data_IF_839059936381
#
_entry.id   IF_839059936381
#
_cell.length_a   1.000
_cell.length_b   1.000
_cell.length_c   1.000
_cell.angle_alpha   90.00
_cell.angle_beta   90.00
_cell.angle_gamma   90.00
#
_symmetry.space_group_name_H-M   'P 1'
#
loop_
_entity.id
_entity.type
_entity.pdbx_description
1 polymer ?
#
# COMPACT_ATOMS: atom_id res chain seq x y z
N UNK A 1 -27.21 2.63 -5.81
CA UNK A 1 -25.81 3.66 -6.05
C UNK A 1 -25.03 2.98 -5.99
N UNK A 2 -24.51 3.48 -7.03
CA UNK A 2 -22.70 3.26 -7.28
C UNK A 2 -22.03 4.42 -6.86
N UNK A 3 -21.02 4.47 -6.05
CA UNK A 3 -20.14 5.28 -5.88
C UNK A 3 -19.10 5.09 -6.59
N UNK A 4 -18.04 6.03 -7.11
CA UNK A 4 -17.07 6.01 -7.74
C UNK A 4 -15.68 7.15 -7.06
N UNK A 5 -15.02 6.64 -7.05
CA UNK A 5 -13.88 7.61 -5.95
C UNK A 5 -12.80 7.71 -7.03
N UNK A 6 -12.36 8.61 -7.58
CA UNK A 6 -10.97 8.83 -8.13
C UNK A 6 -9.55 9.54 -7.75
N UNK A 7 -8.69 8.56 -8.23
CA UNK A 7 -7.06 9.36 -7.65
C UNK A 7 -6.62 9.53 -8.71
N UNK A 8 -6.27 10.74 -8.97
CA UNK A 8 -5.60 11.64 -9.77
C UNK A 8 -4.36 11.42 -10.00
N UNK A 9 -3.39 10.72 -10.55
CA UNK A 9 -2.10 10.37 -11.17
C UNK A 9 -1.24 12.06 -10.79
N UNK A 10 -0.19 11.56 -10.03
CA UNK A 10 0.77 13.07 -9.74
C UNK A 10 1.47 13.06 -11.26
N UNK A 11 1.03 14.60 -12.21
CA UNK A 11 1.84 14.40 -12.94
C UNK A 11 2.90 14.70 -13.85
N UNK A 12 3.89 13.48 -12.74
CA UNK A 12 4.95 13.38 -13.41
C UNK A 12 5.66 12.04 -14.03
N UNK A 13 4.42 11.71 -15.05
CA UNK A 13 4.69 10.48 -16.09
C UNK A 13 4.28 10.51 -17.50
N UNK A 14 5.45 10.03 -17.84
CA UNK A 14 5.49 9.74 -19.62
C UNK A 14 5.41 8.75 -19.92
N UNK A 15 5.56 7.34 -19.40
CA UNK A 15 5.47 6.16 -19.89
C UNK A 15 4.22 5.67 -20.33
N UNK A 16 4.05 5.03 -21.78
CA UNK A 16 2.69 4.58 -21.95
C UNK A 16 2.02 3.65 -21.00
N UNK A 17 1.12 3.82 -20.71
CA UNK A 17 0.22 3.01 -20.30
C UNK A 17 -0.85 2.92 -21.36
N UNK A 18 -0.66 2.25 -22.47
CA UNK A 18 -1.57 2.16 -23.64
C UNK A 18 -3.03 1.25 -23.59
N UNK A 19 -3.18 1.54 -22.63
CA UNK A 19 -4.86 1.19 -22.74
C UNK A 19 -5.03 0.94 -21.17
N UNK A 20 -6.66 1.13 -20.74
CA UNK A 20 -7.53 1.60 -19.83
C UNK A 20 -7.70 -0.04 -19.40
N UNK A 21 -7.15 -0.20 -17.74
CA UNK A 21 -7.84 -1.62 -17.68
C UNK A 21 -8.08 -1.78 -16.81
N UNK A 22 -9.42 -3.27 -16.24
CA UNK A 22 -10.06 -3.07 -15.33
C UNK A 22 -9.85 -4.41 -14.50
N UNK A 23 -9.92 -4.17 -13.12
CA UNK A 23 -10.13 -4.94 -12.64
C UNK A 23 -11.33 -5.38 -11.31
N UNK A 24 -11.37 -6.52 -10.39
CA UNK A 24 -12.15 -6.90 -9.11
C UNK A 24 -11.60 -7.02 -8.37
N UNK A 25 -11.49 -6.20 -7.31
CA UNK A 25 -10.84 -6.25 -5.64
C UNK A 25 -11.99 -6.00 -4.57
N UNK A 26 -11.72 -6.77 -3.74
CA UNK A 26 -12.65 -6.67 -2.90
C UNK A 26 -14.27 -6.43 -2.63
N UNK A 27 -14.58 -6.79 -3.96
CA UNK A 27 -15.62 -6.29 -4.66
C UNK A 27 -15.81 -5.38 -4.98
N UNK A 28 -14.99 -4.11 -4.96
CA UNK A 28 -14.49 -2.91 -5.84
C UNK A 28 -14.04 -3.66 -7.60
N UNK A 29 -14.66 -2.19 -8.30
CA UNK A 29 -14.32 -2.36 -9.70
C UNK A 29 -12.96 -1.53 -9.24
N UNK A 30 -12.02 -1.72 -10.20
CA UNK A 30 -10.64 -0.69 -10.23
C UNK A 30 -10.36 -0.45 -11.32
N UNK A 31 -10.54 0.49 -12.08
CA UNK A 31 -9.76 1.11 -13.16
C UNK A 31 -8.97 1.69 -13.27
N UNK A 32 -8.33 1.10 -13.92
CA UNK A 32 -6.67 2.13 -14.43
C UNK A 32 -6.75 2.79 -15.97
N UNK A 33 -6.69 3.97 -15.57
CA UNK A 33 -7.38 5.50 -16.57
C UNK A 33 -6.04 5.70 -16.91
N UNK A 34 -5.55 5.57 -18.60
CA UNK A 34 -4.94 6.12 -20.02
C UNK A 34 -5.50 7.21 -20.56
N UNK A 35 -4.73 8.32 -20.69
CA UNK A 35 -4.80 9.01 -21.71
C UNK A 35 -4.73 8.48 -23.18
N UNK A 36 -5.14 9.59 -23.73
CA UNK A 36 -5.28 9.21 -25.24
C UNK A 36 -4.13 9.11 -25.82
N UNK A 37 -3.10 9.59 -25.56
CA UNK A 37 -1.58 9.96 -25.63
C UNK A 37 -0.97 8.45 -24.95
N UNK A 38 -1.74 7.77 -24.15
CA UNK A 38 -1.06 6.78 -23.78
C UNK A 38 -0.57 6.74 -22.17
N UNK A 39 -0.69 8.05 -21.31
CA UNK A 39 -0.30 8.30 -19.86
C UNK A 39 -0.92 7.64 -19.04
N UNK A 40 -0.24 7.11 -17.88
CA UNK A 40 -1.48 6.85 -16.32
C UNK A 40 -1.96 8.18 -15.92
N UNK A 41 -3.24 8.26 -16.02
CA UNK A 41 -4.27 9.76 -15.60
C UNK A 41 -4.53 9.31 -14.04
N UNK A 42 -4.47 8.11 -13.44
CA UNK A 42 -4.82 7.73 -12.43
C UNK A 42 -5.68 6.27 -11.98
N UNK A 43 -6.40 6.41 -11.26
CA UNK A 43 -7.78 5.15 -10.80
C UNK A 43 -8.63 5.33 -10.64
N UNK A 44 -9.73 4.75 -10.77
CA UNK A 44 -10.98 5.18 -10.41
C UNK A 44 -11.13 3.53 -10.14
N UNK A 45 -12.09 3.54 -8.61
CA UNK A 45 -12.35 3.20 -7.97
C UNK A 45 -14.06 2.88 -7.88
N UNK A 46 -15.16 1.96 -8.11
CA UNK A 46 -16.28 2.06 -8.30
C UNK A 46 -16.80 0.86 -7.21
N UNK A 47 -17.48 1.09 -6.07
CA UNK A 47 -18.62 0.26 -5.48
C UNK A 47 -20.39 0.53 -6.07
N UNK A 48 -20.99 -0.68 -6.45
CA UNK A 48 -22.64 -0.68 -6.63
C UNK A 48 -22.74 -1.20 -5.78
N UNK A 49 -24.12 -1.26 -5.43
CA UNK A 49 -25.68 -1.61 -4.99
C UNK A 49 -25.69 -0.92 -3.24
N UNK A 50 -25.17 0.60 -3.27
CA UNK A 50 -24.96 0.80 -1.84
C UNK A 50 -26.32 1.11 -1.39
N UNK A 51 -26.50 1.17 -0.47
CA UNK A 51 -28.12 1.65 -0.08
C UNK A 51 -27.89 3.01 0.78
N UNK A 52 -28.70 4.12 0.43
CA UNK A 52 -29.30 5.59 0.61
C UNK A 52 -29.96 5.33 2.16
N UNK A 53 -29.39 5.64 3.34
CA UNK A 53 -30.54 5.67 4.12
C UNK A 53 -30.80 7.26 4.90
N UNK A 54 -29.88 8.23 4.16
CA UNK A 54 -30.36 9.71 4.65
C UNK A 54 -29.96 10.76 4.15
N UNK A 55 -30.03 12.09 4.10
CA UNK A 55 -28.87 13.09 3.73
C UNK A 55 -29.35 14.28 4.72
N UNK A 56 -27.65 14.24 4.89
CA UNK A 56 -27.10 15.45 5.54
C UNK A 56 -26.50 17.01 4.79
N UNK A 57 -25.95 17.70 5.64
CA UNK A 57 -25.45 19.02 4.71
C UNK A 57 -24.48 18.58 4.14
N UNK A 58 -23.72 17.64 4.58
CA UNK A 58 -22.67 16.99 4.04
C UNK A 58 -22.13 16.27 2.66
N UNK A 59 -23.77 15.95 2.36
CA UNK A 59 -24.31 15.09 1.36
C UNK A 59 -24.98 13.47 1.76
N UNK A 60 -24.94 12.76 0.64
CA UNK A 60 -25.81 11.45 1.05
C UNK A 60 -25.49 11.00 2.80
N UNK A 61 -25.93 10.13 3.13
CA UNK A 61 -25.49 9.01 4.02
C UNK A 61 -26.13 7.93 3.49
N UNK A 62 -25.12 7.05 3.72
CA UNK A 62 -24.75 5.40 3.15
C UNK A 62 -24.88 4.28 4.63
N UNK A 63 -25.91 3.23 4.04
CA UNK A 63 -26.15 2.29 4.76
C UNK A 63 -24.48 1.59 4.81
N UNK A 64 -24.03 1.63 6.01
CA UNK A 64 -22.60 0.89 6.23
C UNK A 64 -21.40 2.03 5.99
N UNK A 65 -21.43 3.56 5.62
CA UNK A 65 -20.46 4.21 5.32
C UNK A 65 -19.39 3.77 5.49
N UNK A 66 -18.89 3.74 7.39
CA UNK A 66 -17.45 3.45 7.29
C UNK A 66 -16.78 2.33 6.80
N UNK A 67 -17.42 1.02 6.72
CA UNK A 67 -17.43 -0.07 6.59
C UNK A 67 -16.63 -0.07 4.67
N UNK A 68 -16.93 0.96 3.78
CA UNK A 68 -17.46 1.25 2.66
C UNK A 68 -16.03 1.72 2.52
N UNK A 69 -15.66 2.73 3.21
CA UNK A 69 -15.12 3.54 3.62
C UNK A 69 -13.34 2.99 3.36
N UNK A 70 -13.54 2.19 4.75
CA UNK A 70 -12.50 1.63 4.85
C UNK A 70 -11.86 0.33 3.60
N UNK A 71 -12.76 -0.24 3.29
CA UNK A 71 -12.71 -1.00 2.10
C UNK A 71 -11.97 0.05 0.59
N UNK A 72 -12.22 0.91 0.99
CA UNK A 72 -11.87 1.91 -0.83
C UNK A 72 -10.51 2.36 -0.56
N UNK A 73 -10.38 2.82 0.60
CA UNK A 73 -9.37 2.89 1.01
C UNK A 73 -7.95 2.00 0.97
N UNK A 74 -8.44 0.84 1.54
CA UNK A 74 -7.39 -0.10 1.41
C UNK A 74 -7.27 -0.64 0.32
N UNK A 75 -8.00 -0.64 -0.91
CA UNK A 75 -7.87 -0.95 -2.25
C UNK A 75 -7.24 0.49 -2.26
N UNK A 76 -7.26 1.78 -2.69
CA UNK A 76 -6.59 2.53 -2.70
C UNK A 76 -5.19 2.56 -2.61
N UNK A 77 -4.82 2.14 -1.15
CA UNK A 77 -3.83 2.04 -0.34
C UNK A 77 -2.68 0.76 -1.24
N UNK A 78 -3.75 -0.65 -1.26
CA UNK A 78 -2.96 -1.33 -2.38
C UNK A 78 -2.57 -0.78 -3.28
N UNK A 79 -3.07 0.07 -4.24
CA UNK A 79 -2.37 0.36 -5.62
C UNK A 79 -1.45 1.42 -5.23
N UNK A 80 -1.81 2.43 -4.24
CA UNK A 80 -0.98 3.13 -4.15
C UNK A 80 0.55 2.54 -3.40
N UNK A 81 0.79 1.88 -2.61
CA UNK A 81 1.98 0.69 -2.22
C UNK A 81 2.52 -0.27 -3.67
N UNK A 82 1.49 -0.77 -4.42
CA UNK A 82 2.10 -1.12 -5.55
C UNK A 82 2.81 -0.78 -6.63
N UNK A 83 2.19 0.52 -6.65
CA UNK A 83 2.94 1.37 -7.64
C UNK A 83 4.21 1.51 -6.90
N UNK A 84 4.20 2.49 -6.20
CA UNK A 84 5.57 2.86 -5.41
C UNK A 84 6.61 1.95 -5.25
N UNK A 85 5.80 0.50 -4.85
CA UNK A 85 6.93 -0.45 -5.00
C UNK A 85 7.36 -1.07 -6.41
N UNK A 86 6.94 -1.08 -7.51
CA UNK A 86 7.05 -1.32 -8.92
C UNK A 86 8.03 -0.20 -9.32
N UNK A 87 7.83 0.96 -9.33
CA UNK A 87 8.48 2.11 -9.74
C UNK A 87 9.40 2.92 -9.07
N UNK A 88 9.37 2.65 -7.66
CA UNK A 88 9.68 3.68 -6.64
C UNK A 88 9.47 5.26 -6.55
N UNK A 89 8.00 5.69 -6.94
CA UNK A 89 7.46 6.78 -7.22
C UNK A 89 6.23 6.85 -6.21
N UNK A 90 6.21 7.79 -6.02
CA UNK A 90 4.43 8.74 -5.16
C UNK A 90 3.72 8.54 -6.37
N UNK A 91 3.00 8.20 -7.59
CA UNK A 91 2.25 8.21 -8.79
C UNK A 91 1.40 8.91 -7.97
N UNK A 92 0.53 7.91 -7.17
CA UNK A 92 -1.33 8.40 -6.65
C UNK A 92 -0.93 8.09 -4.95
N UNK A 93 -1.59 8.77 -4.35
CA UNK A 93 -1.55 9.10 -2.95
C UNK A 93 -3.27 8.65 -2.84
N UNK A 94 -3.30 7.81 -1.84
CA UNK A 94 -4.38 6.90 -1.02
C UNK A 94 -4.87 8.27 -0.16
N UNK A 95 -4.11 9.13 0.50
CA UNK A 95 -4.86 9.65 1.60
C UNK A 95 -5.35 11.01 0.71
N UNK A 96 -5.08 11.23 -0.83
CA UNK A 96 -6.04 11.95 -1.30
C UNK A 96 -7.32 11.68 -2.09
N UNK A 97 -7.75 10.44 -1.54
CA UNK A 97 -8.73 9.88 -2.16
C UNK A 97 -10.18 10.47 -1.68
N UNK A 98 -10.22 11.23 -0.29
CA UNK A 98 -11.57 11.84 0.03
C UNK A 98 -11.32 13.37 -0.30
N UNK A 99 -10.23 13.68 -0.83
CA UNK A 99 -10.27 15.40 -0.94
C UNK A 99 -10.77 15.73 -2.46
N UNK A 100 -11.66 15.59 -3.54
CA UNK A 100 -12.03 15.50 -4.30
C UNK A 100 -12.83 14.37 -5.19
N UNK A 101 -13.54 13.52 -4.47
CA UNK A 101 -14.17 12.52 -4.59
C UNK A 101 -15.43 12.16 -3.08
N UNK A 102 -16.29 11.35 -2.96
CA UNK A 102 -16.76 11.00 -3.98
C UNK A 102 -17.77 11.13 -5.83
N UNK A 103 -18.17 10.47 -6.31
CA UNK A 103 -19.10 10.89 -7.22
C UNK A 103 -19.77 10.10 -7.70
N UNK A 104 -21.14 10.73 -7.16
CA UNK A 104 -22.20 9.53 -7.30
C UNK A 104 -23.70 8.92 -8.50
N UNK A 105 -23.50 7.94 -9.09
CA UNK A 105 -24.46 7.76 -10.21
C UNK A 105 -25.38 6.74 -9.23
N UNK A 106 -27.02 7.08 -9.98
CA UNK A 106 -27.78 6.60 -9.81
C UNK A 106 -28.10 5.43 -10.39
N UNK A 107 -28.51 4.07 -10.11
CA UNK A 107 -28.74 2.90 -10.65
C UNK A 107 -30.28 2.55 -10.55
N UNK A 108 -31.44 3.66 -9.95
CA UNK A 108 -32.65 3.49 -10.36
C UNK A 108 -33.57 4.72 -10.31
N UNK A 109 -34.60 5.17 -10.73
CA UNK A 109 -35.45 6.00 -10.90
C UNK A 109 -35.39 6.88 -9.63
N UNK A 110 -35.14 6.42 -8.44
CA UNK A 110 -35.34 6.94 -6.85
C UNK A 110 -34.28 8.04 -6.91
N UNK A 111 -33.61 7.36 -6.85
CA UNK A 111 -31.89 7.97 -6.97
C UNK A 111 -31.49 8.91 -8.00
N UNK A 112 -32.32 8.76 -9.26
CA UNK A 112 -31.67 9.67 -10.42
C UNK A 112 -32.66 11.19 -10.16
N UNK A 113 -33.75 11.04 -9.28
CA UNK A 113 -34.84 12.13 -8.68
C UNK A 113 -33.90 12.80 -7.61
N UNK A 114 -32.91 12.08 -6.68
CA UNK A 114 -32.52 12.68 -5.85
C UNK A 114 -30.75 13.46 -6.09
N UNK A 115 -30.14 12.45 -7.32
CA UNK A 115 -29.05 14.05 -7.57
C UNK A 115 -29.25 15.20 -8.68
N UNK A 116 -30.55 14.88 -8.72
CA UNK A 116 -30.70 16.40 -10.00
C UNK A 116 -30.67 17.54 -9.29
N UNK A 117 -30.44 17.18 -7.70
CA UNK A 117 -30.72 18.59 -7.22
C UNK A 117 -28.71 19.01 -6.65
N UNK A 118 -27.90 18.54 -7.14
CA UNK A 118 -26.10 18.49 -6.44
C UNK A 118 -25.61 19.67 -7.67
N UNK A 119 -24.94 20.89 -7.28
CA UNK A 119 -23.81 21.21 -8.13
C UNK A 119 -22.78 20.88 -8.06
N UNK A 120 -21.82 20.65 -9.05
CA UNK A 120 -20.50 19.83 -8.88
C UNK A 120 -19.77 20.85 -9.04
N UNK A 121 -18.31 21.49 -7.96
CA UNK A 121 -17.77 22.19 -8.09
C UNK A 121 -16.25 21.81 -8.72
N UNK A 122 -15.42 21.90 -9.68
CA UNK A 122 -14.09 21.30 -10.14
C UNK A 122 -13.25 21.76 -9.78
N UNK A 123 -12.05 22.42 -9.52
CA UNK A 123 -11.31 23.44 -9.63
C UNK A 123 -9.60 22.38 -10.05
N UNK A 124 -8.84 22.94 -11.00
CA UNK A 124 -7.42 22.88 -11.59
C UNK A 124 -6.42 23.42 -11.40
N UNK A 125 -5.42 22.26 -11.64
CA UNK A 125 -4.21 22.20 -11.07
C UNK A 125 -3.07 22.44 -12.09
N UNK A 126 -1.97 23.06 -12.07
CA UNK A 126 -1.08 22.90 -13.14
C UNK A 126 0.32 21.93 -12.68
N UNK A 127 0.55 21.33 -13.75
CA UNK A 127 1.62 20.08 -13.98
C UNK A 127 3.26 21.09 -14.45
N UNK A 128 3.67 19.78 -13.97
CA UNK A 128 5.47 19.86 -14.33
C UNK A 128 5.57 18.51 -14.46
N UNK A 129 7.04 18.54 -15.51
CA UNK A 129 6.94 16.93 -15.84
C UNK A 129 8.42 16.39 -15.77
N UNK A 130 8.72 15.56 -14.92
CA UNK A 130 9.64 15.06 -14.98
C UNK A 130 9.89 13.32 -15.48
N UNK A 131 10.79 13.07 -15.91
CA UNK A 131 10.79 11.81 -16.57
C UNK A 131 11.13 10.14 -15.76
N UNK A 132 11.00 9.11 -15.86
CA UNK A 132 10.71 8.31 -14.95
C UNK A 132 11.25 6.80 -15.61
N UNK A 133 11.80 5.92 -15.57
CA UNK A 133 12.37 4.99 -16.18
C UNK A 133 12.12 3.53 -15.76
N UNK A 134 10.60 3.14 -15.16
CA UNK A 134 10.07 2.03 -15.56
C UNK A 134 8.81 1.96 -15.42
N UNK A 135 8.72 0.56 -16.45
CA UNK A 135 6.96 0.25 -17.43
C UNK A 135 6.21 0.17 -15.85
N UNK A 136 4.88 0.29 -15.78
CA UNK A 136 3.68 0.24 -15.12
C UNK A 136 3.15 -0.81 -15.28
N UNK A 137 2.87 -1.94 -14.80
CA UNK A 137 2.35 -3.19 -15.05
C UNK A 137 1.57 -3.44 -14.32
N UNK A 138 -0.12 -3.51 -14.16
CA UNK A 138 -1.26 -2.95 -13.14
C UNK A 138 -1.31 -4.94 -12.86
N UNK A 139 -1.43 -5.63 -13.82
CA UNK A 139 -1.21 -6.84 -14.09
C UNK A 139 -0.27 -7.69 -13.64
N UNK A 140 0.81 -7.21 -12.98
CA UNK A 140 1.73 -8.38 -11.97
C UNK A 140 1.38 -8.13 -10.98
N UNK A 141 0.52 -7.05 -10.33
CA UNK A 141 -0.10 -7.09 -9.01
C UNK A 141 -1.96 -7.03 -8.64
N UNK A 142 -2.67 -6.59 -10.02
CA UNK A 142 -3.96 -6.75 -9.48
C UNK A 142 -4.55 -8.22 -9.18
N UNK A 143 -4.34 -8.57 -8.62
CA UNK A 143 -4.96 -10.29 -8.32
C UNK A 143 -5.52 -10.42 -6.72
N UNK A 144 -6.17 -11.49 -6.64
CA UNK A 144 -6.47 -11.39 -4.98
C UNK A 144 -5.47 -11.93 -3.95
N UNK A 145 -4.74 -12.42 -4.58
CA UNK A 145 -3.98 -13.18 -3.48
C UNK A 145 -2.85 -12.41 -3.44
N UNK A 146 -2.56 -11.47 -4.65
CA UNK A 146 -1.70 -10.14 -3.57
C UNK A 146 -2.16 -9.33 -3.05
N UNK A 147 -3.67 -8.83 -3.17
CA UNK A 147 -4.10 -7.88 -1.79
C UNK A 147 -4.43 -8.75 -1.39
N UNK A 148 -4.51 -9.61 -0.42
CA UNK A 148 -4.58 -10.30 0.68
C UNK A 148 -2.94 -10.21 1.62
N UNK A 149 -2.52 -9.87 0.84
CA UNK A 149 -0.81 -9.17 1.41
C UNK A 149 -1.10 -7.59 1.95
N UNK A 150 -2.37 -7.13 0.80
CA UNK A 150 -2.10 -5.54 1.42
C UNK A 150 -1.39 -4.82 2.37
N UNK A 151 -1.86 -5.33 3.44
CA UNK A 151 -1.23 -4.82 5.23
C UNK A 151 0.13 -4.99 4.91
N UNK A 152 1.02 -6.39 4.81
CA UNK A 152 1.84 -6.66 4.62
C UNK A 152 3.11 -5.61 3.42
N UNK A 153 2.46 -5.36 2.26
CA UNK A 153 3.26 -5.02 1.33
C UNK A 153 2.88 -3.30 1.66
N UNK A 154 2.31 -2.47 2.49
CA UNK A 154 1.80 -1.24 3.14
C UNK A 154 3.17 -1.09 3.87
N UNK A 155 3.14 -1.89 4.89
CA UNK A 155 4.36 -2.28 5.93
C UNK A 155 5.75 -1.93 5.41
N UNK A 156 5.96 -2.87 4.05
CA UNK A 156 7.22 -2.46 3.51
C UNK A 156 7.42 -1.44 2.71
N UNK A 157 6.46 -0.55 1.67
CA UNK A 157 6.48 0.47 1.21
C UNK A 157 7.17 1.44 2.44
N UNK A 158 5.88 1.45 3.03
CA UNK A 158 6.40 2.41 4.22
C UNK A 158 7.85 2.36 4.91
N UNK A 159 8.37 1.25 5.03
CA UNK A 159 10.29 1.26 5.38
C UNK A 159 10.84 1.62 4.55
N UNK A 160 10.54 1.50 2.79
CA UNK A 160 11.37 2.04 1.63
C UNK A 160 11.32 4.08 1.80
N UNK A 161 9.98 4.51 2.10
CA UNK A 161 10.33 5.79 2.47
C UNK A 161 10.81 6.32 3.81
N UNK A 162 10.88 5.69 4.73
CA UNK A 162 11.59 5.67 6.30
C UNK A 162 12.90 6.31 6.05
N UNK A 163 13.72 7.11 6.16
CA UNK A 163 15.49 7.57 5.61
C UNK A 163 16.13 6.97 6.69
N UNK A 164 15.76 6.82 8.34
CA UNK A 164 16.68 6.75 9.58
C UNK A 164 16.52 5.40 9.44
N UNK A 165 17.82 4.77 9.73
CA UNK A 165 17.77 3.03 9.68
C UNK A 165 17.33 2.27 10.38
N UNK A 166 17.63 2.79 11.70
CA UNK A 166 17.18 2.42 12.40
C UNK A 166 15.33 1.75 12.54
N UNK A 167 14.95 3.04 12.48
CA UNK A 167 13.04 2.93 11.85
C UNK A 167 12.96 2.15 10.50
N UNK A 168 13.87 2.17 9.64
CA UNK A 168 13.41 1.41 8.45
C UNK A 168 13.88 -0.21 8.55
N UNK A 169 15.00 -0.25 9.05
CA UNK A 169 15.23 -1.86 9.64
C UNK A 169 13.94 -2.08 10.48
N UNK A 170 13.64 -1.59 11.64
CA UNK A 170 12.22 -2.16 12.49
C UNK A 170 11.01 -2.16 11.63
N UNK A 171 10.94 -1.44 10.83
CA UNK A 171 9.43 -1.42 9.98
C UNK A 171 10.05 -2.61 8.76
N UNK A 172 10.96 -3.01 8.10
CA UNK A 172 11.56 -4.00 7.27
C UNK A 172 10.77 -5.62 7.95
N UNK A 173 11.52 -5.34 9.76
CA UNK A 173 10.95 -6.67 10.69
C UNK A 173 9.60 -7.18 10.28
N UNK A 174 8.65 -5.83 10.84
CA UNK A 174 7.36 -5.81 10.93
C UNK A 174 6.74 -6.63 9.80
N UNK A 175 7.46 -6.90 8.74
CA UNK A 175 6.91 -7.43 7.40
C UNK A 175 6.97 -8.81 7.60
N UNK A 176 7.86 -9.59 8.30
CA UNK A 176 8.56 -10.92 8.95
C UNK A 176 6.90 -10.92 10.25
N UNK A 177 6.41 -10.16 10.59
CA UNK A 177 5.92 -10.24 11.87
C UNK A 177 4.13 -10.21 11.25
N UNK A 178 3.88 -10.31 9.95
CA UNK A 178 2.80 -10.34 9.61
C UNK A 178 2.95 -11.91 9.09
N UNK A 179 3.60 -12.51 9.11
CA UNK A 179 3.77 -13.72 8.31
C UNK A 179 3.61 -14.84 9.66
N UNK A 180 4.32 -14.65 10.69
CA UNK A 180 4.89 -15.36 11.69
C UNK A 180 4.87 -14.52 13.25
N UNK A 181 4.63 -15.21 14.21
CA UNK A 181 3.89 -14.83 15.50
C UNK A 181 5.26 -15.09 16.59
N UNK A 182 6.11 -13.54 16.83
CA UNK A 182 6.82 -13.12 17.78
C UNK A 182 7.01 -14.00 18.69
N UNK A 183 5.55 -13.68 19.66
CA UNK A 183 5.55 -14.16 20.89
C UNK A 183 5.86 -16.00 21.32
N UNK A 184 6.22 -16.78 20.35
CA UNK A 184 6.47 -18.03 19.74
C UNK A 184 7.81 -18.11 20.21
N UNK A 185 8.16 -19.54 21.11
CA UNK A 185 9.38 -19.53 21.03
C UNK A 185 10.44 -20.66 20.07
N UNK A 186 9.26 -20.70 19.29
CA UNK A 186 9.94 -21.08 17.66
C UNK A 186 10.24 -20.19 16.63
N UNK A 187 10.02 -18.86 16.96
CA UNK A 187 9.86 -17.73 15.83
C UNK A 187 11.00 -17.87 15.24
N UNK A 188 12.39 -18.13 15.41
CA UNK A 188 13.76 -18.21 14.63
C UNK A 188 13.49 -19.68 13.99
N UNK A 189 13.62 -20.62 14.80
CA UNK A 189 13.34 -21.61 13.54
C UNK A 189 12.19 -21.80 12.58
N UNK A 190 11.42 -21.35 13.02
CA UNK A 190 9.90 -21.46 12.09
C UNK A 190 10.34 -20.39 11.03
N UNK A 191 10.64 -19.13 10.60
CA UNK A 191 11.13 -18.08 10.38
C UNK A 191 12.62 -18.57 9.40
N UNK A 192 13.31 -19.03 10.04
CA UNK A 192 14.41 -19.83 8.80
C UNK A 192 14.27 -21.05 8.52
N UNK A 193 13.20 -21.92 8.96
CA UNK A 193 12.94 -23.38 8.12
C UNK A 193 11.94 -22.91 6.87
N UNK A 194 11.21 -21.68 6.78
CA UNK A 194 10.75 -21.08 5.78
C UNK A 194 11.72 -20.43 5.00
N UNK A 195 12.55 -19.46 5.21
CA UNK A 195 13.24 -18.85 4.29
C UNK A 195 14.43 -19.19 3.50
N UNK A 196 14.92 -20.55 4.10
CA UNK A 196 16.14 -21.03 3.86
C UNK A 196 15.75 -21.66 2.74
N UNK A 197 14.47 -21.57 2.59
CA UNK A 197 14.56 -22.56 0.92
C UNK A 197 14.34 -21.75 0.08
N UNK A 198 14.02 -20.50 0.15
CA UNK A 198 14.48 -19.70 -0.67
C UNK A 198 15.85 -18.66 -0.90
N UNK A 199 16.39 -18.52 0.18
CA UNK A 199 17.92 -18.30 0.68
C UNK A 199 18.77 -19.14 1.58
N UNK A 200 19.51 -19.59 1.48
CA UNK A 200 20.30 -20.39 2.58
C UNK A 200 21.61 -19.39 3.61
N UNK A 201 21.31 -17.91 3.48
CA UNK A 201 21.68 -17.31 4.76
C UNK A 201 21.16 -17.36 5.34
N UNK A 202 19.83 -17.11 5.29
CA UNK A 202 18.43 -17.10 6.96
C UNK A 202 18.80 -18.47 7.54
N UNK A 203 19.37 -19.10 8.12
CA UNK A 203 19.12 -19.75 8.93
C UNK A 203 19.12 -19.51 10.68
N UNK A 204 18.62 -20.27 11.65
CA UNK A 204 18.14 -19.72 12.85
C UNK A 204 19.10 -18.92 13.13
N UNK A 205 20.18 -19.05 13.30
CA UNK A 205 21.41 -17.82 13.92
C UNK A 205 21.40 -16.43 13.27
N UNK A 206 21.01 -16.69 11.89
CA UNK A 206 20.85 -15.24 11.21
C UNK A 206 19.70 -14.78 11.80
N UNK A 207 18.48 -15.47 11.64
CA UNK A 207 17.14 -15.22 12.26
C UNK A 207 17.23 -14.60 13.49
N UNK A 208 17.61 -15.35 14.26
CA UNK A 208 17.98 -14.89 15.94
C UNK A 208 18.64 -13.36 16.14
N UNK A 209 19.94 -13.18 15.03
CA UNK A 209 20.11 -11.89 15.33
C UNK A 209 19.63 -10.99 14.48
N UNK A 210 19.09 -10.80 13.58
CA UNK A 210 18.27 -10.18 12.97
C UNK A 210 16.70 -10.11 14.14
N UNK A 211 16.20 -10.68 14.61
CA UNK A 211 15.45 -10.62 15.45
C UNK A 211 15.93 -9.83 16.41
N UNK A 212 17.34 -9.74 17.31
CA UNK A 212 17.94 -9.08 18.38
C UNK A 212 18.18 -7.81 18.15
N UNK A 213 18.66 -7.46 16.77
CA UNK A 213 18.93 -6.19 16.01
C UNK A 213 18.00 -5.45 16.25
N UNK A 214 16.61 -6.37 16.06
CA UNK A 214 15.13 -5.52 16.03
C UNK A 214 14.51 -4.70 17.08
N UNK A 215 14.88 -6.14 18.45
CA UNK A 215 14.68 -5.98 19.99
C UNK A 215 15.22 -4.57 20.27
N UNK A 216 16.73 -4.04 19.90
CA UNK A 216 17.76 -3.21 20.41
C UNK A 216 17.42 -2.01 19.38
N UNK A 217 16.97 -1.77 18.43
CA UNK A 217 16.28 -1.16 17.43
C UNK A 217 14.93 -0.26 18.31
N UNK A 218 14.15 -0.69 19.02
CA UNK A 218 12.30 -0.70 19.08
C UNK A 218 12.92 -0.65 20.72
N UNK A 219 13.88 -0.63 21.85
CA UNK A 219 13.68 -0.89 23.40
C UNK A 219 14.95 -0.44 23.74
N UNK A 220 14.65 0.72 24.59
CA UNK A 220 15.88 1.51 25.08
C UNK A 220 16.36 0.54 26.32
N UNK A 221 15.62 0.07 26.61
CA UNK A 221 16.21 -1.31 27.67
C UNK A 221 16.06 -2.61 27.62
N UNK A 222 16.91 -3.14 26.05
CA UNK A 222 17.06 -4.55 25.28
C UNK A 222 18.18 -4.56 26.11
N UNK A 223 18.52 -5.72 26.37
CA UNK A 223 19.17 -6.91 26.90
C UNK A 223 20.50 -6.38 26.61
N UNK A 224 21.05 -6.45 25.22
CA UNK A 224 22.51 -5.81 24.27
C UNK A 224 22.55 -4.68 24.46
N UNK A 225 22.10 -3.82 25.15
CA UNK A 225 22.05 -2.51 24.68
C UNK A 225 21.00 -1.46 23.34
N UNK A 226 20.55 -0.49 23.77
CA UNK A 226 20.00 -0.22 22.93
C UNK A 226 20.62 0.05 21.36
N UNK A 227 20.12 0.12 20.24
CA UNK A 227 20.61 0.77 19.06
C UNK A 227 20.19 2.52 19.27
N UNK A 228 20.85 3.43 18.96
CA UNK A 228 20.89 4.83 19.12
C UNK A 228 21.12 5.48 17.96
N UNK A 229 20.20 6.55 17.58
CA UNK A 229 20.76 7.66 16.67
C UNK A 229 22.00 8.54 16.85
N UNK A 230 22.19 8.68 17.59
CA UNK A 230 23.36 9.31 18.65
C UNK A 230 24.96 8.63 18.19
N UNK A 231 24.76 7.19 18.00
CA UNK A 231 25.61 5.98 18.11
C UNK A 231 25.90 6.10 16.47
N UNK A 232 27.41 6.15 16.40
CA UNK A 232 27.56 5.94 14.84
C UNK A 232 27.65 4.38 14.62
N UNK A 233 28.28 3.80 15.83
CA UNK A 233 28.55 2.62 15.47
C UNK A 233 27.08 1.71 15.17
N UNK A 234 25.77 1.84 16.18
CA UNK A 234 24.97 1.54 16.19
C UNK A 234 24.53 1.60 14.70
N UNK A 235 24.55 3.02 14.23
CA UNK A 235 23.78 3.04 12.64
C UNK A 235 25.03 2.57 11.56
N UNK A 236 25.81 2.42 11.84
CA UNK A 236 27.11 1.50 11.04
C UNK A 236 26.51 -0.02 10.81
N UNK A 237 26.36 -0.66 12.16
CA UNK A 237 25.65 -1.84 12.18
C UNK A 237 24.26 -1.97 11.76
N UNK A 238 23.60 -1.40 12.11
CA UNK A 238 21.91 -2.08 11.29
C UNK A 238 22.06 -0.97 9.57
N UNK A 239 22.75 -0.10 9.22
CA UNK A 239 22.85 0.04 8.15
C UNK A 239 23.48 -1.42 6.93
N UNK A 240 24.41 -1.67 7.47
CA UNK A 240 25.32 -3.27 6.86
C UNK A 240 23.85 -4.28 6.86
N UNK A 241 22.90 -4.50 8.00
CA UNK A 241 21.98 -5.39 8.03
C UNK A 241 20.73 -5.43 7.36
N UNK A 242 20.62 -3.30 7.05
CA UNK A 242 19.61 -2.92 6.02
C UNK A 242 18.87 -3.97 4.96
N UNK A 243 20.39 -4.41 4.25
CA UNK A 243 20.12 -5.64 2.95
C UNK A 243 19.18 -6.77 3.28
N UNK A 244 19.94 -7.54 4.12
CA UNK A 244 19.34 -9.21 4.62
C UNK A 244 18.20 -8.99 5.32
N UNK A 245 17.81 -7.93 6.02
CA UNK A 245 15.94 -7.76 6.60
C UNK A 245 14.95 -7.58 5.56
N UNK A 246 15.60 -6.65 4.29
CA UNK A 246 14.49 -5.85 3.36
C UNK A 246 14.44 -7.25 2.33
N UNK A 247 15.59 -8.01 2.07
CA UNK A 247 15.44 -9.39 1.11
C UNK A 247 14.71 -10.60 2.15
N UNK A 248 14.95 -10.80 3.63
CA UNK A 248 13.95 -11.19 3.79
C UNK A 248 12.95 -10.84 3.74
N UNK A 249 12.16 -9.68 4.54
CA UNK A 249 10.92 -8.95 3.62
C UNK A 249 10.18 -9.35 2.36
N UNK A 250 11.28 -9.23 1.66
CA UNK A 250 10.93 -9.13 0.09
C UNK A 250 10.37 -10.82 -0.14
N UNK A 251 11.09 -12.18 0.33
CA UNK A 251 10.90 -13.10 0.00
C UNK A 251 9.74 -13.92 0.68
N UNK A 252 9.45 -13.20 1.73
CA UNK A 252 7.77 -13.23 2.59
C UNK A 252 6.55 -12.78 1.68
N UNK A 253 7.11 -11.71 1.09
CA UNK A 253 6.21 -10.80 0.08
C UNK A 253 6.05 -11.60 -1.32
N UNK A 254 7.08 -12.20 -1.90
CA UNK A 254 6.86 -13.08 -2.88
C UNK A 254 6.38 -14.30 -2.43
N UNK A 255 6.77 -14.63 -1.38
CA UNK A 255 6.51 -16.33 -1.18
C UNK A 255 5.74 -16.38 -0.04
N UNK A 256 4.51 -16.06 0.73
CA UNK A 256 3.49 -15.58 1.75
C UNK A 256 3.25 -17.33 2.54
N UNK A 257 3.21 -16.97 3.61
CA UNK A 257 3.09 -18.46 4.56
C UNK A 257 1.60 -18.65 4.67
N UNK A 258 1.37 -19.91 4.14
CA UNK A 258 -0.14 -19.53 4.08
C UNK A 258 -0.77 -21.70 4.90
#
# INVERSE_FOLDING_TARGET
>A
MKITYTIKANPLISSPFPETKFYNLDGCEVKWEASESGFFKGITISLCGTEIVGKNENGFILSEQDIMEEKIYRVASFCSNSIYNQTKLELIDADELFSDSPIYEAENKREEELLKNEAIIGYSSIKAMLQIPKKLEPEKFMDPVKFNQSSALATYTDALRIQNPLRRYEQFFKVVEHYFDTHTKQFDQKVSAYASQFNSIFDEDKIKQLREDRNRCTHPQAKLGPYNSENIISLRTITSQLKDIKLLAEIFLENPVF
#
